data_IF_100956123684
#
_entry.id   IF_100956123684
#
_cell.length_a   1.000
_cell.length_b   1.000
_cell.length_c   1.000
_cell.angle_alpha   90.00
_cell.angle_beta   90.00
_cell.angle_gamma   90.00
#
_symmetry.space_group_name_H-M   'P 1'
#
loop_
_entity.id
_entity.type
_entity.pdbx_description
1 polymer ?
#
# COMPACT_ATOMS: atom_id res chain seq x y z
N UNK A 1 7.08 4.54 -16.84
CA UNK A 1 6.99 3.00 -17.55
C UNK A 1 6.51 3.22 -19.21
N UNK A 2 7.23 2.78 -20.38
CA UNK A 2 7.08 2.74 -21.58
C UNK A 2 6.51 1.63 -22.17
N UNK A 3 5.36 1.44 -22.89
CA UNK A 3 5.41 -0.24 -23.57
C UNK A 3 5.33 0.44 -25.31
N UNK A 4 6.30 -1.03 -25.70
CA UNK A 4 6.50 -0.81 -26.95
C UNK A 4 5.15 -1.30 -27.66
N UNK A 5 4.74 -1.29 -28.92
CA UNK A 5 3.76 -2.43 -29.67
C UNK A 5 4.31 -3.68 -30.15
N UNK A 6 5.30 -3.62 -30.25
CA UNK A 6 5.98 -5.10 -30.87
C UNK A 6 6.17 -6.13 -29.73
N UNK A 7 6.93 -5.83 -29.05
CA UNK A 7 6.68 -6.65 -27.07
C UNK A 7 6.31 -6.17 -26.25
N UNK A 8 5.35 -6.67 -25.80
CA UNK A 8 4.10 -6.58 -24.76
C UNK A 8 4.98 -6.58 -23.01
N UNK A 9 6.64 -6.80 -23.51
CA UNK A 9 7.18 -6.68 -21.83
C UNK A 9 8.41 -5.76 -21.46
N UNK A 10 8.68 -5.28 -22.54
CA UNK A 10 9.68 -4.05 -21.95
C UNK A 10 9.53 -3.01 -21.42
N UNK A 11 10.09 -3.41 -19.74
CA UNK A 11 10.41 -1.34 -19.11
C UNK A 11 11.18 -1.06 -19.31
N UNK A 12 11.30 0.12 -19.75
CA UNK A 12 12.42 0.85 -19.90
C UNK A 12 13.07 1.52 -18.63
N UNK A 13 14.03 1.14 -17.92
CA UNK A 13 14.21 1.79 -16.99
C UNK A 13 15.79 2.76 -16.49
N UNK A 14 15.60 3.28 -18.00
CA UNK A 14 16.60 4.67 -17.54
C UNK A 14 16.52 5.45 -19.12
N UNK A 15 16.60 6.63 -19.22
CA UNK A 15 16.26 7.30 -20.18
C UNK A 15 17.81 7.42 -21.32
N UNK A 16 18.34 6.51 -21.18
CA UNK A 16 19.09 6.01 -22.27
C UNK A 16 18.32 4.86 -23.16
N UNK A 17 17.48 3.93 -22.40
CA UNK A 17 16.75 3.17 -23.02
C UNK A 17 15.55 3.59 -23.57
N UNK A 18 15.17 4.67 -23.30
CA UNK A 18 14.00 5.86 -23.56
C UNK A 18 14.35 6.18 -25.06
N UNK A 19 15.73 6.83 -25.22
CA UNK A 19 15.76 7.28 -26.12
C UNK A 19 15.89 6.78 -26.85
N UNK A 20 16.32 5.50 -27.12
CA UNK A 20 17.08 3.98 -28.18
C UNK A 20 15.68 3.81 -28.64
N UNK A 21 14.71 3.40 -27.81
CA UNK A 21 12.96 3.28 -28.28
C UNK A 21 12.58 4.07 -28.85
N UNK A 22 12.57 5.28 -28.45
CA UNK A 22 11.30 6.50 -28.63
C UNK A 22 10.57 6.16 -29.79
N UNK A 23 11.36 6.15 -31.27
CA UNK A 23 10.38 5.98 -32.36
C UNK A 23 9.31 4.79 -32.87
N UNK A 24 9.90 3.51 -31.32
CA UNK A 24 8.86 2.23 -31.67
C UNK A 24 7.21 2.73 -30.39
N UNK A 25 7.76 3.70 -29.51
CA UNK A 25 7.09 4.07 -28.59
C UNK A 25 5.41 4.22 -29.02
N UNK A 26 4.45 3.69 -28.60
CA UNK A 26 2.82 3.77 -28.68
C UNK A 26 2.61 5.11 -28.02
N UNK A 27 2.38 6.12 -28.78
CA UNK A 27 1.71 7.32 -28.64
C UNK A 27 0.42 7.51 -28.07
N UNK A 28 -0.32 7.39 -26.80
CA UNK A 28 -1.38 7.35 -26.38
C UNK A 28 -2.20 8.58 -26.47
N UNK A 29 -3.61 8.25 -27.52
CA UNK A 29 -4.51 9.31 -28.00
C UNK A 29 -5.87 9.77 -26.74
N UNK A 30 -6.09 10.71 -26.99
CA UNK A 30 -7.06 10.83 -25.92
C UNK A 30 -8.34 10.17 -25.79
N UNK A 31 -8.20 9.12 -26.88
CA UNK A 31 -9.51 8.39 -27.45
C UNK A 31 -9.03 6.89 -26.31
N UNK A 32 -7.54 6.28 -26.15
CA UNK A 32 -7.19 5.68 -25.94
C UNK A 32 -7.67 6.05 -23.63
N UNK A 33 -6.66 6.74 -23.18
CA UNK A 33 -6.84 7.46 -21.78
C UNK A 33 -8.45 7.15 -21.55
N UNK A 34 -9.50 7.81 -22.26
CA UNK A 34 -10.91 7.48 -22.29
C UNK A 34 -11.41 6.32 -22.06
N UNK A 35 -10.72 4.96 -22.70
CA UNK A 35 -11.23 3.66 -23.08
C UNK A 35 -10.62 3.24 -21.85
N UNK A 36 -9.29 3.53 -21.41
CA UNK A 36 -8.38 3.12 -20.73
C UNK A 36 -9.52 3.75 -18.69
N UNK A 37 -9.75 4.58 -18.61
CA UNK A 37 -10.28 5.16 -17.49
C UNK A 37 -11.48 4.48 -17.65
N UNK A 38 -12.46 4.30 -18.43
CA UNK A 38 -13.65 3.49 -18.50
C UNK A 38 -13.16 1.60 -18.05
N UNK A 39 -12.55 1.78 -18.69
CA UNK A 39 -11.62 -0.40 -18.02
C UNK A 39 -11.80 -0.50 -16.68
N UNK A 40 -10.60 0.64 -15.93
CA UNK A 40 -10.03 0.90 -14.84
C UNK A 40 -11.53 1.12 -13.87
N UNK A 41 -12.35 1.46 -14.07
CA UNK A 41 -13.15 2.25 -13.19
C UNK A 41 -14.56 1.35 -14.00
N UNK A 42 -14.80 0.61 -14.30
CA UNK A 42 -15.81 -0.67 -14.29
C UNK A 42 -16.67 0.40 -15.26
N UNK A 43 -16.47 1.31 -15.91
CA UNK A 43 -17.28 2.41 -16.31
C UNK A 43 -18.29 3.04 -15.66
N UNK A 44 -17.35 3.38 -14.12
CA UNK A 44 -18.05 4.52 -13.15
C UNK A 44 -17.31 4.77 -12.23
N UNK A 45 -16.40 5.99 -12.71
CA UNK A 45 -15.51 7.01 -12.14
C UNK A 45 -16.05 7.64 -11.01
N UNK A 46 -17.58 7.24 -10.86
CA UNK A 46 -18.40 8.02 -9.77
C UNK A 46 -17.72 7.03 -8.42
N UNK A 47 -17.26 5.73 -8.64
CA UNK A 47 -17.32 5.09 -7.32
C UNK A 47 -16.05 5.42 -6.56
N UNK A 48 -14.93 5.74 -7.59
CA UNK A 48 -13.30 6.45 -7.07
C UNK A 48 -13.35 7.65 -6.82
N UNK A 49 -14.39 8.44 -6.67
CA UNK A 49 -14.83 9.67 -6.33
C UNK A 49 -13.35 10.25 -5.07
N UNK A 50 -13.45 9.86 -4.33
CA UNK A 50 -12.49 9.95 -2.63
C UNK A 50 -11.33 9.73 -3.29
N UNK A 51 -11.00 8.20 -3.77
CA UNK A 51 -9.84 8.02 -4.38
C UNK A 51 -8.83 8.86 -5.50
N UNK A 52 -10.06 9.38 -6.53
CA UNK A 52 -9.35 10.65 -7.57
C UNK A 52 -9.08 12.04 -6.71
N UNK A 53 -9.71 12.32 -5.74
CA UNK A 53 -9.64 13.79 -4.63
C UNK A 53 -7.68 13.16 -4.40
N UNK A 54 -7.46 11.88 -4.27
CA UNK A 54 -5.50 11.54 -3.36
C UNK A 54 -5.10 12.12 -4.61
N UNK A 55 -5.67 11.53 -5.90
CA UNK A 55 -4.95 11.87 -6.74
C UNK A 55 -4.52 10.15 -7.75
N UNK A 56 -5.13 9.11 -7.21
CA UNK A 56 -5.15 7.66 -7.24
C UNK A 56 -5.88 7.19 -7.63
N UNK A 57 -6.35 5.66 -8.35
CA UNK A 57 -7.40 4.87 -8.32
C UNK A 57 -6.61 3.66 -8.07
N UNK A 58 -7.00 2.59 -7.21
CA UNK A 58 -6.54 1.28 -6.73
C UNK A 58 -7.31 0.09 -7.53
N UNK A 59 -6.87 -0.48 -7.86
CA UNK A 59 -7.09 -1.25 -8.87
C UNK A 59 -6.51 -3.07 -8.58
N UNK A 60 -7.71 -3.91 -8.79
CA UNK A 60 -7.65 -5.10 -8.37
C UNK A 60 -6.27 -5.72 -8.78
N UNK A 61 -5.82 -6.75 -7.46
CA UNK A 61 -4.52 -6.71 -7.76
C UNK A 61 -3.48 -6.05 -6.96
N UNK A 62 -3.81 -4.45 -6.48
CA UNK A 62 -2.66 -3.72 -5.63
C UNK A 62 -2.29 -2.97 -6.19
N UNK A 63 -2.60 -3.11 -7.89
CA UNK A 63 -1.85 -1.85 -8.60
C UNK A 63 -2.72 -0.53 -8.57
N UNK A 64 -1.81 0.49 -8.53
CA UNK A 64 -2.21 2.03 -8.57
C UNK A 64 -2.14 2.56 -9.64
N UNK A 65 -3.30 3.60 -10.06
CA UNK A 65 -3.19 4.23 -11.40
C UNK A 65 -3.24 5.88 -10.70
N UNK A 66 -2.30 6.29 -10.86
CA UNK A 66 -2.32 8.09 -10.81
C UNK A 66 -2.62 8.29 -11.65
N UNK A 67 -3.58 9.28 -11.06
CA UNK A 67 -4.30 10.40 -11.85
C UNK A 67 -3.87 11.81 -11.63
N UNK A 68 -3.92 12.58 -13.15
CA UNK A 68 -3.69 13.86 -13.15
C UNK A 68 -4.34 14.60 -14.07
N UNK A 69 -5.04 15.67 -14.26
CA UNK A 69 -5.52 16.89 -15.15
C UNK A 69 -5.92 17.79 -14.10
N UNK A 70 -7.26 18.43 -14.84
CA UNK A 70 -7.72 19.94 -14.23
C UNK A 70 -8.60 19.69 -12.86
N UNK A 71 -7.73 20.01 -11.66
CA UNK A 71 -8.80 20.15 -10.48
C UNK A 71 -9.92 20.38 -10.19
N UNK A 72 -11.22 20.26 -9.65
CA UNK A 72 -12.39 21.05 -9.62
C UNK A 72 -12.27 21.08 -7.72
N UNK A 73 -12.56 22.69 -7.68
CA UNK A 73 -12.49 22.97 -6.25
C UNK A 73 -13.93 23.39 -5.83
N UNK A 74 -14.19 23.31 -4.62
CA UNK A 74 -15.32 23.09 -3.80
C UNK A 74 -14.74 24.33 -2.74
N UNK A 75 -15.49 25.04 -1.87
CA UNK A 75 -15.12 25.99 -1.14
C UNK A 75 -13.46 25.76 -0.88
N UNK A 76 -12.45 26.23 -1.83
CA UNK A 76 -10.78 26.40 -2.25
C UNK A 76 -10.09 24.70 -1.94
N UNK A 77 -11.67 23.59 -1.80
CA UNK A 77 -10.81 22.51 -1.64
C UNK A 77 -10.57 21.59 -2.79
N UNK A 78 -9.53 20.63 -2.92
CA UNK A 78 -9.70 19.69 -3.92
C UNK A 78 -10.96 18.94 -3.62
N UNK A 79 -11.84 18.95 -4.96
CA UNK A 79 -13.01 18.37 -4.79
C UNK A 79 -12.86 16.65 -5.75
N UNK A 80 -12.50 16.92 -6.63
CA UNK A 80 -11.77 15.91 -7.71
C UNK A 80 -11.20 16.86 -8.45
N UNK A 81 -10.69 15.31 -9.98
CA UNK A 81 -9.62 15.91 -10.82
C UNK A 81 -10.47 15.88 -12.37
N UNK A 82 -11.15 16.57 -13.32
CA UNK A 82 -11.97 16.50 -14.35
C UNK A 82 -11.85 17.21 -14.95
N UNK A 83 -11.45 17.58 -16.72
CA UNK A 83 -11.26 16.12 -16.73
C UNK A 83 -9.92 15.46 -16.91
N UNK A 84 -9.79 14.29 -16.47
CA UNK A 84 -8.15 13.53 -15.95
C UNK A 84 -7.55 13.19 -18.02
N UNK A 85 -6.53 13.82 -17.89
CA UNK A 85 -5.08 13.79 -18.86
C UNK A 85 -4.52 12.97 -18.90
N UNK A 86 -3.75 12.60 -17.40
CA UNK A 86 -2.76 11.65 -17.62
C UNK A 86 -2.87 10.94 -16.63
N UNK A 87 -2.15 9.48 -16.83
CA UNK A 87 -2.72 8.16 -16.16
C UNK A 87 -0.91 7.57 -15.72
N UNK A 88 -0.64 7.50 -14.78
CA UNK A 88 0.36 6.64 -14.30
C UNK A 88 0.27 5.24 -13.59
N UNK A 89 0.23 4.26 -14.48
CA UNK A 89 0.16 2.59 -13.72
C UNK A 89 1.21 2.38 -13.13
N UNK A 90 1.07 2.06 -12.27
CA UNK A 90 2.58 2.03 -11.25
C UNK A 90 1.85 0.07 -10.63
N UNK A 91 2.12 -0.73 -11.58
CA UNK A 91 2.35 -2.75 -11.42
C UNK A 91 2.90 -2.42 -9.69
N UNK A 92 1.82 -3.42 -8.68
CA UNK A 92 2.29 -3.99 -7.67
C UNK A 92 3.10 -5.36 -7.71
N UNK A 93 4.09 -5.21 -6.89
CA UNK A 93 5.47 -6.42 -6.76
C UNK A 93 5.29 -6.48 -5.65
N UNK A 94 5.13 -7.87 -4.74
CA UNK A 94 5.28 -8.58 -3.90
C UNK A 94 6.87 -9.26 -3.80
N UNK A 95 7.35 -9.17 -2.66
CA UNK A 95 8.90 -9.55 -2.43
C UNK A 95 8.64 -10.42 -1.18
N UNK A 96 8.53 -11.95 -1.29
CA UNK A 96 8.16 -12.76 0.23
C UNK A 96 9.81 -13.27 0.57
N UNK A 97 10.14 -13.45 1.47
CA UNK A 97 10.95 -13.98 2.65
C UNK A 97 12.36 -12.83 2.75
N UNK A 98 12.27 -11.56 2.52
CA UNK A 98 13.23 -10.30 2.64
C UNK A 98 13.30 -10.66 4.50
N UNK A 99 12.21 -10.36 4.82
CA UNK A 99 11.98 -10.00 6.56
C UNK A 99 12.92 -11.61 7.28
N UNK A 100 13.25 -12.62 6.43
CA UNK A 100 13.75 -14.18 7.43
C UNK A 100 15.20 -13.38 8.10
N UNK A 101 16.11 -12.75 7.27
CA UNK A 101 16.80 -12.24 8.26
C UNK A 101 16.67 -11.11 9.07
N UNK A 102 15.25 -10.37 9.24
CA UNK A 102 15.29 -9.26 10.69
C UNK A 102 14.60 -10.38 11.61
N UNK A 103 13.73 -11.31 11.41
CA UNK A 103 12.63 -11.78 12.15
C UNK A 103 13.12 -12.62 13.27
N UNK A 104 14.81 -13.28 13.23
CA UNK A 104 14.99 -13.57 14.43
C UNK A 104 15.80 -13.05 15.21
N UNK A 105 15.80 -11.44 15.06
CA UNK A 105 16.57 -10.36 15.49
C UNK A 105 15.53 -9.61 16.23
N UNK A 106 14.58 -9.66 16.40
CA UNK A 106 13.46 -9.01 16.71
C UNK A 106 12.21 -9.81 17.48
N UNK A 107 12.46 -11.25 17.68
CA UNK A 107 12.43 -12.21 18.68
C UNK A 107 12.36 -12.20 19.83
N UNK A 108 10.89 -12.25 20.91
CA UNK A 108 11.01 -12.14 22.02
C UNK A 108 10.13 -13.13 22.66
N UNK A 109 10.53 -14.35 23.25
CA UNK A 109 9.87 -15.72 23.38
C UNK A 109 8.47 -16.31 22.28
N UNK A 110 7.54 -16.16 22.62
CA UNK A 110 6.55 -16.54 21.75
C UNK A 110 5.68 -15.28 21.19
N UNK A 111 6.72 -13.95 21.30
CA UNK A 111 6.21 -12.92 20.42
C UNK A 111 7.08 -12.17 19.72
N UNK A 112 6.90 -11.18 19.56
CA UNK A 112 8.03 -10.07 19.10
C UNK A 112 8.24 -8.71 20.02
N UNK A 113 9.84 -8.39 20.45
CA UNK A 113 10.16 -6.70 20.44
C UNK A 113 9.11 -6.26 19.90
N UNK A 114 8.96 -4.56 20.35
CA UNK A 114 8.72 -3.60 19.96
C UNK A 114 9.24 -2.92 19.00
N UNK A 115 9.16 -2.83 17.81
CA UNK A 115 10.13 -2.96 16.62
C UNK A 115 9.75 -1.56 16.00
N UNK A 116 11.03 -0.76 15.39
CA UNK A 116 10.57 0.31 14.69
C UNK A 116 11.83 0.18 13.57
N UNK A 117 11.28 -0.22 12.32
CA UNK A 117 12.63 0.12 11.01
C UNK A 117 12.59 1.47 10.50
N UNK A 118 13.71 1.82 10.74
CA UNK A 118 14.28 3.01 10.21
C UNK A 118 15.32 2.79 8.84
N UNK A 119 14.68 4.23 7.94
CA UNK A 119 15.54 3.78 6.68
C UNK A 119 15.46 5.01 5.78
N UNK A 120 16.11 5.53 4.72
CA UNK A 120 15.83 6.33 3.88
C UNK A 120 14.53 5.70 2.93
N UNK A 121 13.90 7.18 2.41
CA UNK A 121 12.85 6.69 1.51
C UNK A 121 13.19 5.61 0.87
N UNK A 122 12.15 4.99 -0.03
CA UNK A 122 12.76 4.05 -0.98
C UNK A 122 13.63 3.10 -0.91
N UNK A 123 14.04 2.67 0.27
CA UNK A 123 14.67 1.95 1.12
C UNK A 123 14.44 0.57 0.79
N UNK A 124 12.75 0.06 0.85
CA UNK A 124 12.52 -1.54 1.33
C UNK A 124 11.27 -0.97 2.46
N UNK A 125 11.45 0.18 3.51
CA UNK A 125 10.85 -0.05 4.51
C UNK A 125 8.97 -0.95 4.49
N UNK A 126 8.39 -0.48 3.49
CA UNK A 126 7.17 -1.03 3.53
C UNK A 126 7.03 -2.31 3.25
N UNK A 127 8.20 -2.84 2.01
CA UNK A 127 8.00 -4.38 1.43
C UNK A 127 8.64 -5.11 2.81
N UNK A 128 10.10 -4.75 3.60
CA UNK A 128 10.15 -5.48 4.40
C UNK A 128 9.20 -5.72 5.93
N UNK A 129 8.35 -4.30 5.77
CA UNK A 129 7.28 -4.72 6.62
C UNK A 129 6.07 -5.38 6.50
N UNK A 130 5.80 -5.60 5.46
CA UNK A 130 4.58 -6.24 4.94
C UNK A 130 5.07 -7.65 5.14
N UNK A 131 6.17 -8.24 4.55
CA UNK A 131 7.00 -9.51 4.23
C UNK A 131 6.92 -10.06 5.94
N UNK A 132 7.65 -9.51 6.61
CA UNK A 132 7.31 -9.39 8.29
C UNK A 132 5.92 -10.05 8.96
N UNK A 133 5.38 -8.93 8.53
CA UNK A 133 3.49 -8.87 9.01
C UNK A 133 3.05 -10.59 8.37
N UNK A 134 3.61 -10.89 7.39
CA UNK A 134 3.02 -12.18 6.53
C UNK A 134 3.70 -13.49 7.09
N UNK A 135 5.54 -13.08 7.22
CA UNK A 135 5.59 -14.76 8.15
C UNK A 135 5.40 -14.18 9.61
N UNK A 136 5.35 -13.44 10.53
CA UNK A 136 4.40 -13.97 11.32
C UNK A 136 3.27 -14.46 11.92
N UNK A 137 2.70 -13.59 11.11
CA UNK A 137 1.28 -14.39 10.33
C UNK A 137 1.12 -16.11 10.33
N UNK A 138 2.25 -16.34 9.55
CA UNK A 138 2.65 -17.55 8.91
C UNK A 138 3.17 -18.53 10.22
N UNK A 139 3.79 -18.13 10.91
CA UNK A 139 4.49 -18.69 12.00
C UNK A 139 5.94 -18.94 11.21
N UNK A 140 6.35 -18.84 10.51
CA UNK A 140 7.90 -18.92 9.58
C UNK A 140 8.75 -18.80 10.37
N UNK A 141 8.81 -17.88 11.17
CA UNK A 141 10.00 -17.64 12.21
C UNK A 141 10.56 -18.54 13.59
N UNK A 142 9.11 -19.19 13.98
CA UNK A 142 8.72 -19.74 15.33
C UNK A 142 7.82 -20.36 14.88
N UNK A 143 7.12 -20.71 14.41
CA UNK A 143 6.20 -21.84 14.35
C UNK A 143 4.94 -21.86 14.87
N UNK A 144 4.89 -20.41 15.44
CA UNK A 144 3.81 -20.17 16.06
C UNK A 144 3.56 -18.78 15.43
N UNK A 145 1.81 -19.01 14.76
CA UNK A 145 1.19 -17.93 14.03
C UNK A 145 0.79 -16.66 15.35
N UNK A 146 1.21 -15.40 14.88
CA UNK A 146 0.91 -14.57 15.63
C UNK A 146 -0.69 -13.95 15.17
N UNK A 147 -1.25 -13.10 16.15
CA UNK A 147 -2.63 -12.60 15.07
C UNK A 147 -1.73 -10.91 15.43
N UNK A 148 -2.30 -10.70 13.88
CA UNK A 148 -1.22 -9.51 13.46
C UNK A 148 -2.42 -8.63 12.98
N UNK A 149 -2.85 -7.36 13.48
CA UNK A 149 -3.51 -6.56 12.91
C UNK A 149 -2.68 -5.47 12.27
N UNK A 150 -3.71 -4.63 11.35
CA UNK A 150 -2.82 -3.60 10.36
C UNK A 150 -3.15 -2.32 10.07
N UNK A 151 -2.68 -1.56 10.51
CA UNK A 151 -3.40 0.25 10.10
C UNK A 151 -2.84 0.48 8.52
N UNK A 152 -3.46 0.14 7.50
CA UNK A 152 -3.08 0.87 6.21
C UNK A 152 -3.83 2.02 5.30
N UNK A 153 -3.08 2.86 6.04
CA UNK A 153 -3.82 4.45 5.90
C UNK A 153 -3.28 5.01 4.56
N UNK A 154 -2.84 4.50 3.50
CA UNK A 154 -2.42 4.48 2.08
C UNK A 154 -2.80 3.14 1.07
N UNK A 155 -3.27 2.27 1.88
CA UNK A 155 -3.34 1.25 1.24
C UNK A 155 -1.91 0.76 0.13
N UNK A 156 -0.77 0.80 0.96
CA UNK A 156 0.57 0.68 0.81
C UNK A 156 0.78 -0.59 1.32
N UNK A 157 0.46 -1.42 2.45
CA UNK A 157 1.22 -2.63 2.92
C UNK A 157 0.49 -3.26 2.13
N UNK A 158 -1.23 -3.81 2.38
CA UNK A 158 -1.81 -4.66 2.11
C UNK A 158 -2.23 -4.36 0.62
N UNK A 159 -1.95 -3.26 -0.18
CA UNK A 159 -2.54 -2.76 -1.51
C UNK A 159 -4.22 -3.20 -1.79
N UNK A 160 -5.11 -2.89 -0.72
CA UNK A 160 -6.56 -3.33 -1.00
C UNK A 160 -7.17 -2.53 -1.98
N UNK A 161 -8.00 -3.60 -2.29
CA UNK A 161 -8.90 -3.43 -3.23
C UNK A 161 -10.16 -3.70 -2.79
N UNK A 162 -11.21 -2.72 -2.71
CA UNK A 162 -12.52 -2.99 -1.88
C UNK A 162 -12.32 -3.29 -0.77
N UNK A 163 -11.16 -2.58 0.37
CA UNK A 163 -11.15 -4.08 1.74
C UNK A 163 -10.45 -4.94 1.56
N UNK A 164 -10.37 -5.89 0.37
CA UNK A 164 -10.02 -7.06 0.90
C UNK A 164 -8.42 -6.84 0.37
N UNK A 165 -7.24 -7.20 1.16
CA UNK A 165 -5.80 -7.33 1.01
C UNK A 165 -5.58 -7.88 -0.42
N UNK A 166 -4.67 -7.81 -1.30
CA UNK A 166 -4.39 -8.11 -2.38
C UNK A 166 -2.82 -8.39 -2.52
N UNK A 167 -2.09 -8.46 -1.38
CA UNK A 167 -1.16 -8.59 -1.06
C UNK A 167 -1.23 -9.84 0.02
N UNK A 168 -0.39 -11.24 0.02
CA UNK A 168 -0.72 -11.84 0.96
C UNK A 168 0.19 -11.49 2.64
N UNK A 169 -0.83 -11.01 3.31
CA UNK A 169 -1.02 -11.14 4.24
C UNK A 169 -0.31 -11.73 5.60
N UNK A 170 -0.76 -12.93 4.99
CA UNK A 170 -0.93 -14.41 6.25
C UNK A 170 -2.04 -14.44 6.67
N UNK A 171 -2.31 -15.79 7.17
CA UNK A 171 -4.17 -16.44 7.24
C UNK A 171 -4.46 -15.72 8.93
N UNK A 172 -3.81 -14.94 9.98
CA UNK A 172 -3.84 -14.61 10.93
C UNK A 172 -3.57 -12.67 10.87
N UNK A 173 -3.92 -12.27 10.03
CA UNK A 173 -3.81 -10.86 9.68
C UNK A 173 -5.11 -10.47 9.40
N UNK A 174 -5.41 -9.08 10.47
CA UNK A 174 -6.65 -8.55 9.91
C UNK A 174 -6.17 -7.16 9.40
N UNK A 175 -6.93 -6.59 7.98
CA UNK A 175 -6.40 -4.96 7.97
C UNK A 175 -7.49 -4.07 7.92
N UNK A 176 -7.30 -3.38 8.31
CA UNK A 176 -8.07 -1.71 8.42
C UNK A 176 -7.30 -0.80 7.49
N UNK A 177 -8.19 -0.50 6.31
CA UNK A 177 -8.21 0.03 5.01
C UNK A 177 -8.01 1.33 5.33
N UNK A 178 -7.73 2.60 4.78
CA UNK A 178 -7.96 3.77 4.44
C UNK A 178 -8.00 4.79 5.79
N UNK A 179 -8.26 4.52 6.78
CA UNK A 179 -8.30 5.00 8.05
C UNK A 179 -6.70 5.61 8.52
N UNK A 180 -7.11 6.47 9.25
CA UNK A 180 -6.17 7.42 10.33
C UNK A 180 -5.61 6.52 11.15
N UNK A 181 -4.47 6.29 11.57
CA UNK A 181 -3.41 5.80 11.85
C UNK A 181 -4.04 5.41 13.75
N UNK A 182 -3.87 6.55 14.35
CA UNK A 182 -4.31 6.62 15.36
C UNK A 182 -5.79 5.93 15.80
N UNK A 183 -7.16 6.24 15.24
CA UNK A 183 -7.87 6.16 15.07
C UNK A 183 -8.35 4.51 14.52
N UNK A 184 -7.69 4.10 13.68
CA UNK A 184 -7.00 2.73 13.22
C UNK A 184 -6.77 1.50 14.54
N UNK A 185 -5.89 1.83 15.07
CA UNK A 185 -5.01 1.81 15.99
C UNK A 185 -6.09 1.21 17.32
N UNK A 186 -6.85 2.39 17.92
CA UNK A 186 -7.69 2.10 19.00
C UNK A 186 -8.77 1.42 18.39
N UNK A 187 -9.66 1.56 17.17
CA UNK A 187 -10.22 0.46 16.63
C UNK A 187 -10.33 -1.16 16.59
N UNK A 188 -8.99 -1.74 16.20
CA UNK A 188 -8.24 -3.32 16.77
C UNK A 188 -8.32 -3.23 17.88
N UNK A 189 -7.88 -2.73 18.31
CA UNK A 189 -7.05 -2.64 19.97
C UNK A 189 -8.82 -3.45 21.31
N UNK A 190 -9.67 -2.82 20.49
CA UNK A 190 -10.66 -2.79 21.28
C UNK A 190 -11.26 -3.94 20.34
N UNK A 191 -11.37 -4.12 19.15
CA UNK A 191 -12.29 -5.27 18.50
C UNK A 191 -11.76 -6.30 18.30
N UNK A 192 -10.74 -6.67 17.99
CA UNK A 192 -9.95 -7.69 17.12
C UNK A 192 -8.73 -8.45 18.13
N UNK A 193 -8.16 -7.40 19.57
CA UNK A 193 -7.70 -8.14 20.87
C UNK A 193 -6.22 -8.82 19.69
N UNK A 194 -5.63 -7.69 19.13
CA UNK A 194 -4.38 -7.92 18.13
C UNK A 194 -3.23 -8.43 19.35
N UNK A 195 -2.40 -9.66 19.11
CA UNK A 195 -1.10 -9.85 19.97
C UNK A 195 0.07 -8.82 19.39
N UNK A 196 -0.03 -8.35 17.53
CA UNK A 196 1.28 -7.43 17.10
C UNK A 196 0.01 -6.61 16.24
N UNK A 197 0.46 -5.25 16.18
CA UNK A 197 0.02 -4.15 15.66
C UNK A 197 0.82 -3.35 14.58
N UNK A 198 0.85 -3.69 13.47
CA UNK A 198 1.73 -3.48 12.37
C UNK A 198 0.83 -1.87 11.53
N UNK A 199 2.02 -0.82 11.85
CA UNK A 199 1.48 0.45 11.11
C UNK A 199 2.66 0.85 10.20
N UNK A 200 2.45 1.64 9.05
CA UNK A 200 3.50 2.27 8.00
C UNK A 200 3.89 3.56 8.62
N UNK A 201 4.80 4.26 8.45
CA UNK A 201 4.91 5.95 8.93
C UNK A 201 4.72 6.59 9.86
N UNK A 202 5.28 6.19 11.37
CA UNK A 202 4.65 6.47 12.13
C UNK A 202 5.13 8.11 12.85
N UNK A 203 4.44 9.30 12.49
CA UNK A 203 4.73 10.47 12.59
C UNK A 203 3.75 11.51 13.51
N UNK A 204 2.95 11.32 13.82
CA UNK A 204 2.18 12.53 14.14
C UNK A 204 1.84 11.90 15.98
N UNK A 205 1.91 13.08 17.25
CA UNK A 205 1.51 12.80 18.15
C UNK A 205 0.73 12.26 18.77
N UNK A 206 -0.42 11.82 17.64
CA UNK A 206 -1.57 11.35 18.14
C UNK A 206 -1.16 9.78 17.48
N UNK A 207 -0.25 9.54 16.88
CA UNK A 207 0.25 8.09 16.45
C UNK A 207 0.85 7.35 17.79
N UNK A 208 1.79 8.06 18.20
CA UNK A 208 2.95 8.24 19.63
C UNK A 208 1.44 7.60 20.89
N UNK A 209 0.47 8.35 21.14
CA UNK A 209 -0.56 7.92 21.70
C UNK A 209 -0.78 7.18 21.62
N UNK A 210 -1.97 6.51 20.45
CA UNK A 210 -2.26 5.38 19.99
C UNK A 210 -1.44 4.10 20.24
N UNK A 211 -0.23 4.63 19.83
CA UNK A 211 1.48 3.12 20.57
C UNK A 211 1.21 3.05 21.91
N UNK A 212 1.09 3.71 22.69
CA UNK A 212 1.25 3.74 24.04
C UNK A 212 0.43 2.72 24.39
N UNK A 213 -0.84 3.31 23.86
CA UNK A 213 -2.23 2.72 24.48
C UNK A 213 -2.18 1.06 24.13
N UNK A 214 -1.54 0.45 23.14
CA UNK A 214 -1.26 -0.56 22.22
C UNK A 214 -0.49 -1.19 23.44
N UNK A 215 0.73 -0.75 23.84
CA UNK A 215 1.14 -1.03 24.48
C UNK A 215 1.00 -1.73 26.61
N UNK A 216 0.14 -0.73 26.48
CA UNK A 216 -0.97 -1.02 27.36
C UNK A 216 -1.75 -2.15 27.81
N UNK A 217 -2.55 -2.15 26.35
CA UNK A 217 -3.63 -3.31 26.29
C UNK A 217 -2.27 -4.72 26.21
N UNK A 218 -1.08 -4.71 26.15
CA UNK A 218 -0.52 -6.13 25.83
C UNK A 218 -0.17 -6.24 24.63
N UNK A 219 -0.39 -5.56 23.75
CA UNK A 219 0.09 -5.43 22.36
C UNK A 219 1.15 -4.89 21.78
N UNK A 220 2.04 -6.09 20.87
CA UNK A 220 3.38 -5.36 20.34
C UNK A 220 3.22 -4.54 19.11
N UNK A 221 4.07 -3.92 19.00
CA UNK A 221 4.02 -2.74 17.75
C UNK A 221 5.15 -2.93 16.83
N UNK A 222 4.81 -3.12 15.46
CA UNK A 222 6.10 -2.99 14.15
C UNK A 222 5.65 -2.13 13.68
N UNK A 223 6.66 -1.14 13.32
CA UNK A 223 6.57 0.09 12.12
C UNK A 223 7.76 0.14 11.62
#
# INVERSE_FOLDING_TARGET
>A
CYLTGKEKKQMFCSEKDYRRWEKDLYHASEADLREMLNYISNYSLYAYKEEIKQGYITIEGGHRVGVAGQTVLVDGKIAGISPITFLNIRIAHEKCGCARKILPLIRQRDSIYNTLILSMPGAGKTTLLRDSIRALSNGEAYGIRLKVCVVDERSEIAASFHGVPQNDMGPRTDVMDGCGKAEGMQLLIRSMSPQIIAVDELGAESDFYAVEQALNCGSRVLG
#
